data_IF_461123870520
#
_entry.id   IF_461123870520
#
_cell.length_a   1.000
_cell.length_b   1.000
_cell.length_c   1.000
_cell.angle_alpha   90.00
_cell.angle_beta   90.00
_cell.angle_gamma   90.00
#
_symmetry.space_group_name_H-M   'P 1'
#
loop_
_entity.id
_entity.type
_entity.pdbx_description
1 polymer ?
#
# COMPACT_ATOMS: atom_id res chain seq x y z
N UNK A 1 -7.18 -27.68 25.89
CA UNK A 1 -5.79 -27.13 25.28
C UNK A 1 -6.42 -25.61 25.71
N UNK A 2 -5.22 -25.35 26.19
CA UNK A 2 -5.56 -23.83 26.72
C UNK A 2 -5.13 -22.92 25.85
N UNK A 3 -5.99 -22.15 25.33
CA UNK A 3 -6.24 -21.00 23.94
C UNK A 3 -5.28 -19.63 24.71
N UNK A 4 -3.82 -20.03 24.16
CA UNK A 4 -3.06 -18.75 24.32
C UNK A 4 -3.79 -16.93 23.70
N UNK A 5 -3.17 -16.35 25.00
CA UNK A 5 -3.96 -14.82 24.51
C UNK A 5 -3.11 -13.68 24.79
N UNK A 6 -2.49 -12.88 23.80
CA UNK A 6 -2.22 -12.00 23.62
C UNK A 6 -2.00 -10.46 24.19
N UNK A 7 -2.17 -10.13 24.92
CA UNK A 7 -2.73 -8.23 24.49
C UNK A 7 -1.43 -7.53 24.74
N UNK A 8 -1.57 -6.31 23.52
CA UNK A 8 -0.46 -5.70 22.67
C UNK A 8 -1.31 -4.22 23.11
N UNK A 9 -0.44 -3.28 22.96
CA UNK A 9 -1.00 -1.75 22.79
C UNK A 9 0.09 -1.08 21.69
N UNK A 10 -0.13 -0.02 21.64
CA UNK A 10 0.14 0.20 20.13
C UNK A 10 -0.47 1.27 19.84
N UNK A 11 0.54 2.65 19.56
CA UNK A 11 -0.53 4.15 18.99
C UNK A 11 -0.66 4.05 17.88
N UNK A 12 -0.85 3.04 16.61
CA UNK A 12 -1.39 2.81 15.23
C UNK A 12 -1.39 1.40 15.26
N UNK A 13 -2.33 1.27 14.67
CA UNK A 13 -2.77 0.03 14.13
C UNK A 13 -2.91 0.21 12.83
N UNK A 14 -2.43 -0.75 12.23
CA UNK A 14 -2.85 -1.16 10.53
C UNK A 14 -3.14 -2.50 10.31
N UNK A 15 -4.44 -2.67 9.85
CA UNK A 15 -5.09 -3.75 9.85
C UNK A 15 -4.93 -4.03 8.32
N UNK A 16 -3.90 -4.96 7.86
CA UNK A 16 -3.76 -5.36 6.34
C UNK A 16 -2.65 -5.12 6.01
N UNK A 17 -1.37 -5.86 5.21
CA UNK A 17 0.15 -6.06 5.01
C UNK A 17 0.32 -5.89 3.55
N UNK A 18 -1.08 -4.99 3.05
CA UNK A 18 -0.53 -5.09 1.49
C UNK A 18 0.33 -3.56 1.28
N UNK A 19 -0.08 -3.30 -0.26
CA UNK A 19 0.76 -1.93 -0.37
C UNK A 19 -0.11 -0.78 0.32
N UNK A 20 -1.36 -1.02 0.42
CA UNK A 20 -1.99 0.20 0.62
C UNK A 20 -1.48 0.37 2.48
N UNK A 21 -1.55 -0.46 3.22
CA UNK A 21 -1.51 -0.84 4.88
C UNK A 21 0.27 -0.69 5.19
N UNK A 22 0.97 -1.43 4.34
CA UNK A 22 2.50 -0.83 4.68
C UNK A 22 2.66 0.43 4.11
N UNK A 23 2.76 0.60 2.83
CA UNK A 23 2.32 2.44 2.77
C UNK A 23 2.14 2.85 4.19
N UNK A 24 1.44 3.07 4.24
CA UNK A 24 0.55 3.96 5.93
C UNK A 24 1.44 3.79 7.42
N UNK A 25 1.90 1.97 7.21
CA UNK A 25 2.54 2.03 8.41
C UNK A 25 3.77 2.85 8.34
N UNK A 26 4.62 2.58 7.37
CA UNK A 26 5.40 3.04 6.82
C UNK A 26 5.46 4.87 7.26
N UNK A 27 4.59 5.62 6.33
CA UNK A 27 4.39 6.97 7.15
C UNK A 27 4.27 7.22 8.45
N UNK A 28 3.74 6.28 9.03
CA UNK A 28 3.36 6.55 10.37
C UNK A 28 4.65 6.58 10.96
N UNK A 29 5.39 5.36 11.09
CA UNK A 29 7.08 4.98 11.27
C UNK A 29 7.72 6.41 10.78
N UNK A 30 7.72 6.27 10.07
CA UNK A 30 8.91 7.92 9.19
C UNK A 30 8.39 8.87 10.27
N UNK A 31 7.87 9.29 10.73
CA UNK A 31 6.84 10.36 11.61
C UNK A 31 7.60 10.19 12.92
N UNK A 32 8.10 9.43 13.49
CA UNK A 32 8.41 8.76 14.51
C UNK A 32 7.40 8.04 15.54
N UNK A 33 6.04 7.68 15.09
CA UNK A 33 5.11 7.26 15.84
C UNK A 33 4.63 5.92 16.25
N UNK A 34 4.78 5.38 17.09
CA UNK A 34 4.81 3.47 17.62
C UNK A 34 3.64 3.06 16.41
N UNK A 35 3.47 1.96 15.68
CA UNK A 35 2.85 1.49 14.89
C UNK A 35 2.94 0.06 15.03
N UNK A 36 1.72 -0.98 14.80
CA UNK A 36 1.44 -2.06 14.46
C UNK A 36 0.62 -2.47 13.34
N UNK A 37 1.49 -3.41 12.22
CA UNK A 37 0.88 -4.21 11.07
C UNK A 37 0.54 -5.40 11.77
N UNK A 38 -0.89 -5.21 11.25
CA UNK A 38 -1.32 -6.80 11.21
C UNK A 38 -1.94 -7.35 9.73
N UNK A 39 -1.36 -8.79 9.41
CA UNK A 39 -1.85 -9.00 8.06
C UNK A 39 -2.35 -10.55 8.39
N UNK A 40 -3.40 -11.34 7.50
CA UNK A 40 -3.79 -12.18 7.59
C UNK A 40 -2.98 -13.54 6.84
N UNK A 41 -2.33 -13.18 6.06
CA UNK A 41 -1.37 -13.95 5.47
C UNK A 41 0.78 -13.69 5.45
N UNK A 42 1.24 -14.56 5.15
CA UNK A 42 2.57 -13.95 5.15
C UNK A 42 2.70 -12.49 4.05
N UNK A 43 3.67 -11.17 5.40
CA UNK A 43 3.55 -10.26 4.02
C UNK A 43 3.88 -10.16 2.70
N UNK A 44 4.46 -10.87 2.36
CA UNK A 44 5.21 -11.15 1.13
C UNK A 44 3.96 -11.63 0.05
N UNK A 45 3.04 -12.45 0.72
CA UNK A 45 1.81 -13.32 0.20
C UNK A 45 0.11 -11.87 -0.02
N UNK A 46 0.93 -10.91 0.15
CA UNK A 46 -0.40 -10.00 0.26
C UNK A 46 -0.84 -9.59 -1.30
N UNK A 47 -2.30 -9.49 -1.26
CA UNK A 47 -3.26 -9.83 -2.82
C UNK A 47 -2.26 -8.69 -3.92
N UNK A 48 -1.42 -7.34 -3.19
CA UNK A 48 -0.60 -6.46 -4.23
C UNK A 48 0.07 -7.41 -4.97
N UNK A 49 1.00 -8.27 -4.37
CA UNK A 49 2.30 -9.29 -5.39
C UNK A 49 1.54 -10.01 -6.78
N UNK A 50 -0.03 -10.09 -6.61
CA UNK A 50 -0.63 -10.44 -8.14
C UNK A 50 -0.75 -9.78 -9.23
N UNK A 51 -0.62 -8.29 -8.85
CA UNK A 51 -0.69 -7.39 -9.69
C UNK A 51 0.49 -7.63 -10.75
N UNK A 52 0.12 -7.35 -12.02
CA UNK A 52 1.26 -7.45 -13.31
C UNK A 52 1.17 -6.20 -13.93
N UNK A 53 0.19 -5.17 -14.02
CA UNK A 53 -0.15 -4.07 -15.23
C UNK A 53 1.16 -3.57 -15.23
N UNK A 54 1.24 -2.67 -13.83
CA UNK A 54 2.09 -1.33 -13.58
C UNK A 54 1.28 -0.59 -12.81
N UNK A 55 2.05 0.60 -12.19
CA UNK A 55 1.55 1.79 -11.19
C UNK A 55 1.50 2.69 -12.95
N UNK A 56 0.00 3.56 -12.57
CA UNK A 56 -0.08 4.82 -13.11
C UNK A 56 0.38 6.02 -13.09
N UNK A 57 1.12 7.13 -13.33
CA UNK A 57 1.61 8.05 -13.16
C UNK A 57 1.94 8.98 -14.04
N UNK A 58 1.81 10.44 -14.33
CA UNK A 58 1.99 10.97 -14.70
C UNK A 58 3.62 11.66 -15.22
N UNK A 59 4.53 10.91 -14.97
CA UNK A 59 6.20 11.13 -15.02
C UNK A 59 6.48 12.58 -16.07
N UNK A 60 5.98 12.49 -16.89
CA UNK A 60 6.27 13.40 -18.12
C UNK A 60 7.84 12.18 -18.89
N UNK A 61 8.18 11.41 -18.39
CA UNK A 61 9.20 10.73 -18.82
C UNK A 61 9.07 9.95 -20.10
N UNK A 62 8.40 9.65 -20.83
CA UNK A 62 7.71 9.21 -22.27
C UNK A 62 7.52 10.00 -22.94
N UNK A 63 6.37 11.03 -22.45
CA UNK A 63 5.48 11.92 -23.11
C UNK A 63 5.02 12.98 -22.42
N UNK A 64 5.91 14.11 -22.74
CA UNK A 64 6.41 15.34 -22.09
C UNK A 64 4.97 16.44 -21.84
N UNK A 65 3.91 16.04 -22.81
CA UNK A 65 2.22 16.50 -22.85
C UNK A 65 1.37 16.12 -21.78
N UNK A 66 1.85 14.89 -21.13
CA UNK A 66 1.49 14.50 -19.72
C UNK A 66 0.88 15.06 -18.05
N UNK A 67 0.11 15.19 -17.85
CA UNK A 67 -0.17 15.81 -16.91
C UNK A 67 -1.00 14.88 -15.38
N UNK A 68 -1.03 15.38 -13.74
CA UNK A 68 -2.11 14.95 -13.73
C UNK A 68 -3.32 15.11 -13.84
N UNK A 69 -3.64 16.20 -14.59
CA UNK A 69 -5.17 16.71 -14.85
C UNK A 69 -5.70 15.83 -15.84
N UNK A 70 -4.58 15.62 -16.84
CA UNK A 70 -4.91 14.65 -17.81
C UNK A 70 -5.03 12.53 -17.01
N UNK A 71 -4.46 13.02 -16.21
CA UNK A 71 -4.45 11.52 -15.61
C UNK A 71 -6.06 11.60 -14.58
N UNK A 72 -6.59 12.69 -14.11
CA UNK A 72 -7.60 12.55 -13.71
C UNK A 72 -8.91 12.30 -14.41
N UNK A 73 -8.53 13.08 -15.93
CA UNK A 73 -9.59 13.05 -16.80
C UNK A 73 -9.71 11.74 -17.44
N UNK A 74 -8.59 11.17 -17.61
CA UNK A 74 -8.84 9.57 -18.28
C UNK A 74 -9.26 8.59 -17.20
N UNK A 75 -9.20 8.89 -16.04
CA UNK A 75 -10.13 7.91 -14.77
C UNK A 75 -11.32 8.60 -14.79
N UNK A 76 -11.24 9.49 -14.61
CA UNK A 76 -12.78 9.90 -14.51
C UNK A 76 -13.91 9.16 -15.91
N UNK A 77 -13.27 9.27 -17.13
CA UNK A 77 -13.81 9.29 -17.90
C UNK A 77 -13.84 7.06 -18.46
N UNK A 78 -13.21 6.96 -17.89
CA UNK A 78 -12.81 5.45 -17.72
C UNK A 78 -13.86 4.75 -16.46
N UNK A 79 -13.85 5.30 -15.89
CA UNK A 79 -14.74 4.97 -14.74
C UNK A 79 -16.10 5.06 -14.75
N UNK A 80 -16.50 5.46 -16.22
CA UNK A 80 -18.38 5.94 -16.78
C UNK A 80 -18.46 7.35 -15.56
N UNK A 81 -17.70 7.99 -15.20
CA UNK A 81 -18.09 8.65 -14.35
C UNK A 81 -18.35 8.59 -12.93
N UNK A 82 -18.49 7.23 -12.29
CA UNK A 82 -18.67 6.55 -11.64
C UNK A 82 -18.05 6.98 -9.91
N UNK A 83 -16.81 6.80 -10.67
CA UNK A 83 -15.76 7.33 -9.11
C UNK A 83 -15.55 9.17 -8.95
N UNK A 84 -15.35 8.70 -7.27
CA UNK A 84 -15.22 10.06 -6.92
C UNK A 84 -14.59 10.86 -7.57
N UNK A 85 -14.58 12.50 -7.61
CA UNK A 85 -13.41 13.41 -8.37
C UNK A 85 -12.52 13.88 -7.57
N UNK A 86 -13.09 14.21 -6.53
CA UNK A 86 -12.30 14.38 -5.39
C UNK A 86 -11.00 12.90 -4.70
N UNK A 87 -11.46 12.01 -5.19
CA UNK A 87 -10.65 10.44 -4.64
C UNK A 87 -9.37 10.69 -5.81
N UNK A 88 -9.93 11.19 -7.07
CA UNK A 88 -9.60 10.79 -7.92
C UNK A 88 -8.19 11.62 -8.13
N UNK A 89 -8.59 13.20 -8.19
CA UNK A 89 -7.40 14.06 -7.55
C UNK A 89 -6.38 13.63 -6.90
N UNK A 90 -6.70 13.78 -5.29
CA UNK A 90 -5.65 13.44 -4.61
C UNK A 90 -4.71 12.38 -5.66
N UNK A 91 -6.06 11.23 -6.06
CA UNK A 91 -5.23 9.72 -6.01
C UNK A 91 -4.01 9.97 -7.44
N UNK A 92 -4.26 10.82 -8.44
CA UNK A 92 -3.54 11.35 -9.96
C UNK A 92 -2.80 12.32 -9.28
N UNK A 93 -2.68 13.30 -8.16
CA UNK A 93 -1.84 13.99 -7.71
C UNK A 93 -0.62 13.77 -7.27
N UNK A 94 -0.51 12.67 -5.99
CA UNK A 94 -0.26 12.17 -5.67
C UNK A 94 0.79 10.70 -6.06
N UNK A 95 0.01 10.43 -7.34
CA UNK A 95 0.84 9.71 -7.99
C UNK A 95 2.45 9.29 -7.89
N UNK A 96 2.90 10.60 -8.53
CA UNK A 96 4.53 10.93 -9.05
C UNK A 96 5.18 10.52 -7.73
N UNK A 97 4.60 11.28 -6.69
CA UNK A 97 5.16 10.92 -5.49
C UNK A 97 5.18 9.17 -4.84
N UNK A 98 4.37 8.88 -4.89
CA UNK A 98 4.04 7.22 -4.40
C UNK A 98 5.43 6.61 -5.37
N UNK A 99 5.78 6.99 -6.96
CA UNK A 99 6.60 6.24 -7.96
C UNK A 99 8.30 6.68 -7.20
N UNK A 100 8.22 7.61 -7.22
CA UNK A 100 9.30 8.88 -6.57
C UNK A 100 9.96 8.20 -5.19
N UNK A 101 8.74 7.52 -4.36
CA UNK A 101 9.21 6.82 -3.18
C UNK A 101 9.58 5.57 -3.11
N UNK A 102 8.42 5.00 -3.90
CA UNK A 102 9.14 3.35 -4.34
C UNK A 102 10.62 3.22 -4.86
N UNK A 103 10.74 4.25 -6.08
CA UNK A 103 12.15 3.96 -6.64
C UNK A 103 13.69 4.46 -5.37
N UNK A 104 13.24 5.48 -4.75
CA UNK A 104 14.17 5.62 -3.50
C UNK A 104 14.10 4.59 -2.38
N UNK A 105 13.04 3.95 -2.57
CA UNK A 105 12.78 2.52 -1.48
C UNK A 105 13.67 1.36 -2.04
N UNK A 106 13.99 1.85 -3.25
CA UNK A 106 14.94 0.55 -4.16
C UNK A 106 14.10 -0.50 -4.90
N UNK A 107 12.79 0.23 -5.51
CA UNK A 107 12.03 -0.83 -6.26
C UNK A 107 12.91 -0.43 -7.98
N UNK A 108 12.87 -1.88 -8.63
CA UNK A 108 13.57 -2.43 -9.72
C UNK A 108 12.47 -1.82 -11.13
N UNK A 109 12.27 -0.76 -11.11
CA UNK A 109 11.24 -0.42 -12.05
C UNK A 109 12.30 -0.37 -13.19
N UNK A 110 11.44 -0.76 -15.10
CA UNK A 110 11.67 -1.10 -16.17
C UNK A 110 12.49 0.76 -16.36
N UNK A 111 13.45 0.71 -17.28
CA UNK A 111 14.46 1.64 -17.43
C UNK A 111 14.88 1.97 -18.91
N UNK A 112 14.69 3.21 -19.70
CA UNK A 112 14.87 3.48 -20.85
C UNK A 112 16.76 3.47 -20.70
N UNK A 113 17.11 3.56 -21.81
CA UNK A 113 18.58 3.55 -22.06
C UNK A 113 19.68 4.93 -20.90
N UNK A 114 18.89 5.51 -21.23
CA UNK A 114 18.97 7.30 -20.49
C UNK A 114 19.01 6.69 -18.91
N UNK A 115 18.80 5.88 -18.39
CA UNK A 115 17.96 5.46 -16.92
C UNK A 115 16.92 6.37 -16.08
N UNK A 116 15.84 6.68 -17.00
CA UNK A 116 14.55 7.07 -16.98
C UNK A 116 13.81 6.34 -16.45
N UNK A 117 12.79 6.11 -16.07
CA UNK A 117 11.37 5.23 -15.84
C UNK A 117 10.96 5.06 -16.95
N UNK A 118 11.09 3.62 -17.83
CA UNK A 118 10.12 3.38 -18.37
C UNK A 118 9.11 3.58 -18.50
N UNK A 119 7.70 3.91 -19.18
CA UNK A 119 6.42 3.94 -18.90
C UNK A 119 5.73 3.48 -20.62
N UNK A 120 4.74 2.78 -20.21
CA UNK A 120 3.95 2.00 -20.97
C UNK A 120 2.49 2.58 -21.15
N UNK A 121 1.84 2.05 -22.35
CA UNK A 121 0.69 2.10 -22.66
C UNK A 121 0.07 1.19 -22.10
N UNK A 122 -1.60 1.51 -20.68
CA UNK A 122 -2.23 0.17 -20.34
C UNK A 122 -3.26 0.78 -20.16
N UNK A 123 -4.32 0.50 -20.74
CA UNK A 123 -5.95 0.54 -20.54
C UNK A 123 -6.25 1.48 -21.57
N UNK A 124 -6.70 2.22 -21.52
CA UNK A 124 -7.56 3.81 -22.41
C UNK A 124 -6.78 4.88 -22.21
N UNK A 125 -6.02 5.15 -21.46
CA UNK A 125 -4.97 6.21 -20.93
C UNK A 125 -4.63 7.33 -22.33
N UNK A 126 -4.38 8.10 -22.69
CA UNK A 126 -4.40 9.01 -23.49
C UNK A 126 -2.52 9.04 -24.02
N UNK A 127 -1.52 9.18 -22.33
CA UNK A 127 -0.37 8.99 -22.78
C UNK A 127 0.14 7.73 -21.54
N UNK A 128 1.27 7.25 -22.15
CA UNK A 128 2.39 6.51 -21.42
C UNK A 128 2.84 6.93 -20.47
N UNK A 129 1.52 6.13 -18.81
CA UNK A 129 1.94 6.88 -18.15
C UNK A 129 1.98 5.72 -16.76
N UNK A 130 2.29 4.36 -17.25
CA UNK A 130 2.14 2.72 -16.64
C UNK A 130 3.75 2.61 -16.48
N UNK A 131 4.27 3.07 -15.04
CA UNK A 131 5.45 2.75 -14.66
C UNK A 131 5.67 1.21 -13.87
N UNK A 132 6.33 0.01 -14.72
CA UNK A 132 6.12 -0.88 -14.28
C UNK A 132 7.91 -2.22 -13.95
N UNK A 133 7.84 -2.99 -13.48
CA UNK A 133 8.74 -4.15 -13.33
C UNK A 133 8.30 -5.58 -14.05
N UNK A 134 8.28 -5.19 -15.20
CA UNK A 134 8.44 -6.43 -16.52
C UNK A 134 6.58 -6.85 -16.14
N UNK A 135 6.41 -7.95 -16.04
CA UNK A 135 4.98 -8.54 -15.77
C UNK A 135 4.41 -9.14 -14.16
N UNK A 136 5.90 -8.57 -12.83
CA UNK A 136 5.79 -8.30 -11.81
C UNK A 136 5.62 -7.38 -11.17
N UNK A 137 5.19 -6.25 -11.35
CA UNK A 137 4.99 -5.34 -10.53
C UNK A 137 4.57 -4.86 -9.48
N UNK A 138 3.45 -6.30 -8.97
CA UNK A 138 2.92 -6.07 -7.24
C UNK A 138 3.64 -6.67 -6.71
N UNK A 139 4.62 -7.82 -7.65
CA UNK A 139 5.30 -8.22 -6.44
C UNK A 139 6.84 -7.63 -5.72
N UNK A 140 7.04 -6.12 -6.79
CA UNK A 140 8.23 -5.57 -6.64
C UNK A 140 7.56 -4.25 -5.86
N UNK A 141 6.16 -3.83 -5.88
CA UNK A 141 5.97 -3.22 -4.96
C UNK A 141 5.87 -3.93 -3.60
N UNK A 142 5.24 -4.98 -3.49
CA UNK A 142 5.16 -5.47 -1.82
C UNK A 142 6.81 -5.82 -1.47
N UNK A 143 7.81 -6.34 -2.48
CA UNK A 143 9.08 -6.69 -1.73
C UNK A 143 9.86 -5.44 -1.22
N UNK A 144 9.63 -4.22 -2.22
CA UNK A 144 10.37 -2.63 -1.79
C UNK A 144 9.15 -2.64 -0.61
N UNK A 145 8.22 -2.18 -0.26
CA UNK A 145 7.51 -1.62 0.93
C UNK A 145 7.63 -2.71 2.14
N UNK A 146 7.86 -3.85 2.44
CA UNK A 146 8.28 -5.20 3.08
C UNK A 146 9.70 -4.32 3.36
N UNK A 147 11.00 -4.29 2.70
CA UNK A 147 11.99 -4.06 2.97
C UNK A 147 12.18 -2.97 4.03
N UNK A 148 11.58 -2.05 3.55
CA UNK A 148 11.34 -0.30 4.25
C UNK A 148 10.43 -0.37 5.22
N UNK A 149 9.48 -1.20 5.37
CA UNK A 149 8.87 -1.97 6.59
C UNK A 149 9.92 -1.98 7.70
N UNK A 150 10.79 -2.81 7.38
CA UNK A 150 11.91 -3.72 8.08
C UNK A 150 12.64 -2.89 8.41
N UNK A 151 13.49 -1.97 7.27
CA UNK A 151 14.12 -1.10 7.39
C UNK A 151 14.09 -0.19 8.34
N UNK A 152 12.70 0.36 9.01
CA UNK A 152 12.22 1.44 9.87
C UNK A 152 11.99 0.39 10.95
N UNK A 153 12.16 -1.30 11.72
CA UNK A 153 11.38 -2.10 12.27
C UNK A 153 10.13 -1.51 12.80
N UNK A 154 9.51 -1.52 11.72
CA UNK A 154 7.98 -1.94 11.98
C UNK A 154 7.81 -3.01 12.59
N UNK A 155 6.83 -3.55 13.65
CA UNK A 155 6.25 -4.51 13.82
C UNK A 155 5.45 -4.96 13.02
N UNK A 156 5.34 -6.19 12.51
CA UNK A 156 4.36 -6.84 11.33
C UNK A 156 3.83 -8.55 11.95
N UNK A 157 3.41 -8.61 12.78
CA UNK A 157 1.90 -9.73 12.98
C UNK A 157 1.73 -10.32 11.45
N UNK A 158 2.21 -11.28 11.16
CA UNK A 158 1.71 -12.38 10.05
C UNK A 158 1.02 -13.02 10.43
N UNK A 159 -0.16 -13.98 9.72
CA UNK A 159 -1.34 -14.98 10.38
C UNK A 159 -2.20 -14.52 10.69
N UNK A 160 -1.92 -12.71 11.30
CA UNK A 160 -3.51 -12.52 12.62
C UNK A 160 -4.59 -12.23 11.41
N UNK A 161 -5.59 -13.12 11.75
CA UNK A 161 -7.58 -12.95 11.54
C UNK A 161 -7.86 -11.63 12.32
N UNK A 162 -7.75 -10.69 11.88
CA UNK A 162 -9.14 -9.56 12.72
C UNK A 162 -10.05 -9.85 12.26
N UNK A 163 -11.21 -10.16 13.49
CA UNK A 163 -12.71 -10.64 13.56
C UNK A 163 -13.39 -9.63 14.09
N UNK A 164 -12.88 -8.37 14.91
CA UNK A 164 -13.93 -7.65 15.44
C UNK A 164 -12.61 -6.23 15.68
N UNK A 165 -13.12 -5.16 15.31
CA UNK A 165 -13.27 -4.15 16.22
C UNK A 165 -13.92 -3.43 17.54
N UNK A 166 -12.83 -2.99 18.69
CA UNK A 166 -12.94 -2.69 19.75
C UNK A 166 -13.70 -1.03 19.35
N UNK A 167 -14.75 -0.74 19.48
CA UNK A 167 -15.73 0.17 19.41
C UNK A 167 -16.07 0.56 20.80
N UNK A 168 -16.22 1.74 21.44
CA UNK A 168 -17.03 2.44 22.07
C UNK A 168 -17.50 3.90 22.16
N UNK A 169 -18.60 4.10 22.23
CA UNK A 169 -19.29 5.25 22.32
C UNK A 169 -18.61 6.27 20.89
N UNK A 170 -18.70 5.07 19.61
CA UNK A 170 -18.23 5.54 17.92
C UNK A 170 -17.47 5.56 17.91
N UNK A 171 -16.17 5.29 19.07
CA UNK A 171 -14.74 5.58 18.85
C UNK A 171 -14.23 3.85 18.79
N UNK A 172 -13.36 3.88 17.82
CA UNK A 172 -12.54 2.61 17.61
C UNK A 172 -11.11 2.82 18.27
N UNK A 173 -10.93 1.72 19.45
CA UNK A 173 -9.66 1.68 20.40
C UNK A 173 -8.87 0.79 20.00
N UNK A 174 -8.86 0.10 18.91
CA UNK A 174 -8.21 -1.46 19.00
C UNK A 174 -9.02 -2.52 18.09
N UNK A 175 -8.75 -3.88 17.99
CA UNK A 175 -8.68 -4.97 17.64
C UNK A 175 -8.83 -6.01 18.32
N UNK A 176 -9.70 -7.23 17.98
CA UNK A 176 -9.87 -8.30 18.45
C UNK A 176 -9.37 -9.37 17.26
N UNK A 177 -8.72 -10.18 17.20
CA UNK A 177 -8.13 -11.48 16.30
C UNK A 177 -7.39 -12.67 16.63
N UNK A 178 -6.97 -13.35 15.94
CA UNK A 178 -6.23 -14.75 16.18
C UNK A 178 -5.45 -14.89 15.22
N UNK A 179 -4.07 -15.74 15.54
CA UNK A 179 -3.38 -16.60 14.74
C UNK A 179 -4.02 -17.80 13.86
N UNK A 180 -4.10 -17.90 12.38
CA UNK A 180 -4.69 -18.71 12.40
C UNK A 180 -3.54 -20.03 11.97
N UNK A 181 -2.15 -19.81 12.61
CA UNK A 181 -1.61 -20.97 12.51
C UNK A 181 -1.94 -21.36 13.95
N UNK A 182 -2.00 -21.09 14.79
CA UNK A 182 -1.98 -21.76 16.29
C UNK A 182 -2.73 -21.47 17.03
N UNK A 183 -3.88 -20.87 16.57
CA UNK A 183 -5.31 -20.22 17.67
C UNK A 183 -4.52 -19.39 18.64
N UNK A 184 -3.44 -18.95 18.77
CA UNK A 184 -3.08 -17.69 19.39
C UNK A 184 -4.19 -16.54 19.40
N UNK A 185 -4.43 -15.72 20.35
CA UNK A 185 -6.14 -14.64 20.27
C UNK A 185 -5.10 -13.66 20.30
N UNK A 186 -5.54 -12.47 19.91
CA UNK A 186 -4.71 -11.40 20.47
C UNK A 186 -5.45 -10.16 20.34
N UNK A 187 -6.03 -9.00 21.48
CA UNK A 187 -6.61 -8.48 22.05
C UNK A 187 -5.43 -6.91 22.12
N UNK A 188 -5.82 -6.21 20.92
CA UNK A 188 -4.85 -5.26 20.24
C UNK A 188 -5.81 -3.94 20.43
N UNK A 189 -4.99 -3.11 21.82
CA UNK A 189 -5.35 -1.88 21.47
C UNK A 189 -4.87 -0.75 21.49
N UNK A 190 -5.27 0.89 20.69
CA UNK A 190 -4.71 1.02 19.53
C UNK A 190 -5.17 2.69 19.54
N UNK A 191 -4.82 3.73 19.55
CA UNK A 191 -5.14 5.31 19.82
C UNK A 191 -6.06 5.33 18.22
N UNK A 192 -5.43 5.13 17.20
CA UNK A 192 -5.68 4.62 16.13
C UNK A 192 -5.93 3.40 15.44
N UNK A 193 -7.03 3.65 14.20
CA UNK A 193 -6.62 2.00 13.40
C UNK A 193 -8.00 2.37 12.36
#
# INVERSE_FOLDING_TARGET
MSTRERQISTTVLVIGTGGSGLRAAIEVAEHGIDVLAVGKRPRQDAHTSLAAGGINAALGTMDEGDSWQQHAADTIKESYLLANPHTVEIVTQGAERGIRDLERWGMDFAREDDGRISQRFFGAHTFRRTAFAGDYTGLEIQRTLVAKAEQLAVPILDHVYITRLLVRDNVVFGAYGFDQSDGTRYLIHADAV
#
